data_IF_720228294667
#
_entry.id   IF_720228294667
#
_cell.length_a   1.000
_cell.length_b   1.000
_cell.length_c   1.000
_cell.angle_alpha   90.00
_cell.angle_beta   90.00
_cell.angle_gamma   90.00
#
_symmetry.space_group_name_H-M   'P 1'
#
loop_
_entity.id
_entity.type
_entity.pdbx_description
1 polymer ?
#
# COMPACT_ATOMS: atom_id res chain seq x y z
N UNK A 1 -30.79 -6.99 15.60
CA UNK A 1 -29.34 -7.68 14.57
C UNK A 1 -28.80 -6.98 14.27
N UNK A 2 -28.70 -5.55 13.57
CA UNK A 2 -27.82 -4.23 13.64
C UNK A 2 -27.00 -4.04 14.66
N UNK A 3 -27.64 -4.52 15.86
CA UNK A 3 -26.73 -4.49 16.98
C UNK A 3 -25.36 -5.47 17.21
N UNK A 4 -25.85 -6.75 17.27
CA UNK A 4 -24.55 -7.55 16.45
C UNK A 4 -23.77 -7.74 16.03
N UNK A 5 -24.13 -6.97 14.43
CA UNK A 5 -22.73 -6.68 13.37
C UNK A 5 -21.99 -5.55 13.91
N UNK A 6 -22.40 -4.64 14.06
CA UNK A 6 -21.42 -3.61 15.16
C UNK A 6 -20.86 -4.20 16.13
N UNK A 7 -21.37 -5.20 16.72
CA UNK A 7 -20.82 -5.71 18.12
C UNK A 7 -19.71 -6.80 17.43
N UNK A 8 -19.18 -7.53 16.41
CA UNK A 8 -18.38 -8.23 15.87
C UNK A 8 -17.40 -7.17 15.19
N UNK A 9 -17.72 -6.17 14.78
CA UNK A 9 -16.43 -5.20 14.19
C UNK A 9 -15.53 -5.04 15.01
N UNK A 10 -15.76 -4.84 16.53
CA UNK A 10 -14.78 -4.69 17.61
C UNK A 10 -14.78 -4.27 18.85
N UNK A 11 -16.40 -4.71 18.92
CA UNK A 11 -17.01 -4.12 20.62
C UNK A 11 -17.11 -5.78 21.40
N UNK A 12 -16.08 -6.22 22.48
CA UNK A 12 -16.66 -7.36 23.12
C UNK A 12 -17.75 -7.20 23.82
N UNK A 13 -18.86 -8.52 23.73
CA UNK A 13 -18.53 -9.64 24.71
C UNK A 13 -19.30 -10.50 23.98
N UNK A 14 -18.84 -12.29 24.12
CA UNK A 14 -19.18 -13.20 23.79
C UNK A 14 -20.95 -13.79 23.69
N UNK A 15 -21.22 -14.44 22.72
CA UNK A 15 -21.88 -15.88 22.81
C UNK A 15 -22.41 -16.22 21.68
N UNK A 16 -21.63 -17.16 21.29
CA UNK A 16 -22.22 -18.48 20.23
C UNK A 16 -23.31 -18.31 18.95
N UNK A 17 -23.06 -19.33 18.04
CA UNK A 17 -23.64 -18.86 16.73
C UNK A 17 -23.03 -19.72 15.67
N UNK A 18 -22.62 -20.96 15.36
CA UNK A 18 -22.72 -21.66 13.78
C UNK A 18 -23.54 -21.30 12.86
N UNK A 19 -23.61 -21.50 12.05
CA UNK A 19 -24.39 -21.60 10.91
C UNK A 19 -24.08 -22.49 9.28
N UNK A 20 -23.88 -23.43 9.11
CA UNK A 20 -23.58 -23.89 7.91
C UNK A 20 -25.44 -23.61 7.47
N UNK A 21 -25.41 -23.42 5.72
CA UNK A 21 -26.16 -23.19 4.75
C UNK A 21 -25.93 -23.21 3.41
N UNK A 22 -25.73 -24.16 2.92
CA UNK A 22 -25.16 -24.53 1.55
C UNK A 22 -26.20 -23.86 -0.15
N UNK A 23 -25.69 -23.33 -1.01
CA UNK A 23 -25.42 -23.04 -2.66
C UNK A 23 -27.11 -22.81 -3.17
N UNK A 24 -26.77 -21.43 -3.84
CA UNK A 24 -27.37 -21.34 -4.62
C UNK A 24 -26.44 -21.01 -5.86
N UNK A 25 -25.88 -21.20 -6.76
CA UNK A 25 -24.89 -20.44 -7.96
C UNK A 25 -25.61 -19.54 -8.70
N UNK A 26 -25.39 -18.34 -8.33
CA UNK A 26 -25.57 -16.95 -9.06
C UNK A 26 -23.84 -17.09 -8.98
N UNK A 27 -23.12 -17.08 -10.53
CA UNK A 27 -22.11 -16.49 -11.01
C UNK A 27 -21.94 -15.08 -10.47
N UNK A 28 -21.33 -14.85 -9.63
CA UNK A 28 -20.63 -13.14 -9.20
C UNK A 28 -19.81 -14.06 -9.11
N UNK A 29 -18.83 -12.75 -10.11
CA UNK A 29 -17.17 -12.47 -10.13
C UNK A 29 -16.95 -11.92 -8.88
N UNK A 30 -15.99 -12.66 -8.11
CA UNK A 30 -15.80 -11.73 -6.84
C UNK A 30 -14.16 -11.33 -7.48
N UNK A 31 -13.75 -10.40 -7.05
CA UNK A 31 -11.97 -9.48 -6.91
C UNK A 31 -11.69 -9.94 -5.89
N UNK A 32 -10.79 -11.11 -5.66
CA UNK A 32 -9.89 -11.29 -4.47
C UNK A 32 -9.34 -9.71 -3.49
N UNK A 33 -9.93 -8.53 -3.51
CA UNK A 33 -9.72 -7.40 -3.63
C UNK A 33 -8.64 -6.95 -2.12
N UNK A 34 -8.70 -8.11 -1.48
CA UNK A 34 -7.88 -8.01 0.03
C UNK A 34 -6.40 -7.65 -0.15
N UNK A 35 -5.55 -8.45 -1.41
CA UNK A 35 -4.71 -8.01 -1.79
C UNK A 35 -4.38 -6.71 -2.63
N UNK A 36 -5.13 -5.95 -3.58
CA UNK A 36 -5.32 -4.74 -4.07
C UNK A 36 -4.74 -4.27 -3.05
N UNK A 37 -6.26 -3.79 -2.33
CA UNK A 37 -5.89 -2.58 -1.27
C UNK A 37 -5.01 -2.05 0.02
N UNK A 38 -4.82 -3.51 0.27
CA UNK A 38 -3.27 -4.03 1.19
C UNK A 38 -2.55 -3.49 0.47
N UNK A 39 -1.70 -3.76 -0.72
CA UNK A 39 -0.72 -3.28 -1.64
C UNK A 39 -0.95 -1.69 -2.04
N UNK A 40 -1.63 -0.90 -1.93
CA UNK A 40 -2.01 0.29 -2.16
C UNK A 40 -1.69 1.01 -1.02
N UNK A 41 -2.44 0.48 0.60
CA UNK A 41 -2.23 1.38 1.46
C UNK A 41 -0.64 1.36 1.55
N UNK A 42 0.08 -0.33 1.63
CA UNK A 42 1.50 0.03 2.12
C UNK A 42 2.18 1.16 1.46
N UNK A 43 1.93 1.43 -0.38
CA UNK A 43 2.43 2.19 -0.96
C UNK A 43 2.31 3.89 -0.47
N UNK A 44 1.00 4.03 -0.23
CA UNK A 44 0.21 5.16 0.62
C UNK A 44 0.69 5.77 1.84
N UNK A 45 1.22 4.39 2.46
CA UNK A 45 1.96 4.98 4.20
C UNK A 45 3.54 4.79 4.13
N UNK A 46 4.07 4.49 3.44
CA UNK A 46 5.60 4.15 3.23
C UNK A 46 6.32 5.05 2.63
N UNK A 47 5.69 5.25 1.06
CA UNK A 47 6.26 6.20 -0.06
C UNK A 47 6.13 8.10 0.40
N UNK A 48 7.10 8.66 1.04
CA UNK A 48 6.53 10.06 1.44
C UNK A 48 5.98 10.70 0.61
N UNK A 49 6.72 10.95 -0.98
CA UNK A 49 5.99 11.35 -1.62
C UNK A 49 4.38 11.02 -1.78
N UNK A 50 4.27 10.00 -2.02
CA UNK A 50 2.93 9.73 -2.03
C UNK A 50 2.03 10.24 -1.24
N UNK A 51 2.29 10.16 0.54
CA UNK A 51 1.55 10.33 1.56
C UNK A 51 1.05 12.17 1.21
N UNK A 52 2.47 12.68 1.19
CA UNK A 52 2.40 13.53 0.95
C UNK A 52 1.49 14.68 0.16
N UNK A 53 1.35 14.68 -1.05
CA UNK A 53 0.69 14.33 -2.29
C UNK A 53 -0.49 13.98 -1.84
N UNK A 54 -1.34 12.90 -1.45
CA UNK A 54 -2.30 12.32 -1.31
C UNK A 54 -3.42 13.34 0.47
N UNK A 55 -2.27 13.28 1.12
CA UNK A 55 -2.38 14.55 2.59
C UNK A 55 -2.83 15.87 2.26
N UNK A 56 -2.24 16.13 1.39
CA UNK A 56 -2.06 17.53 1.21
C UNK A 56 -3.33 17.98 0.28
N UNK A 57 -3.76 16.86 -1.23
CA UNK A 57 -4.80 17.29 -1.57
C UNK A 57 -6.05 16.83 -1.09
N UNK A 58 -5.69 16.12 -0.07
CA UNK A 58 -7.80 15.98 0.91
C UNK A 58 -7.57 17.08 1.42
N UNK A 59 -6.34 17.75 2.41
CA UNK A 59 -6.71 19.09 2.77
C UNK A 59 -7.02 20.19 2.11
N UNK A 60 -6.42 20.19 0.71
CA UNK A 60 -7.07 20.81 -0.22
C UNK A 60 -8.59 20.78 -0.92
N UNK A 61 -9.32 19.85 -1.03
CA UNK A 61 -10.40 19.23 -1.38
C UNK A 61 -10.90 19.70 -0.05
N UNK A 62 -11.01 19.06 1.35
CA UNK A 62 -11.96 18.94 2.32
C UNK A 62 -11.29 20.38 3.12
N UNK A 63 -10.37 20.90 3.28
CA UNK A 63 -10.63 22.28 3.59
C UNK A 63 -11.27 23.76 3.71
N UNK A 64 -11.69 23.76 2.42
CA UNK A 64 -12.97 24.89 2.62
C UNK A 64 -14.01 24.52 3.23
N UNK A 65 -13.99 23.04 3.75
CA UNK A 65 -15.75 22.47 4.37
C UNK A 65 -16.58 22.61 3.06
N UNK A 66 -17.67 22.42 3.83
CA UNK A 66 -18.77 22.28 2.92
C UNK A 66 -20.00 23.21 3.58
N UNK A 67 -21.04 23.33 2.54
CA UNK A 67 -22.17 23.87 2.99
C UNK A 67 -23.48 23.19 2.15
N UNK A 68 -24.87 23.65 2.75
CA UNK A 68 -26.30 22.81 2.59
C UNK A 68 -26.93 23.71 2.40
N UNK A 69 -27.86 23.73 1.09
CA UNK A 69 -28.42 24.39 0.76
C UNK A 69 -29.46 23.68 0.38
N UNK A 70 -30.76 24.23 0.66
CA UNK A 70 -32.29 23.60 0.18
C UNK A 70 -33.25 24.08 0.95
N UNK A 71 -34.76 23.89 0.95
CA UNK A 71 -35.70 23.96 1.95
C UNK A 71 -35.26 24.78 3.60
N UNK A 72 -35.44 25.20 4.34
CA UNK A 72 -35.04 26.02 5.49
C UNK A 72 -35.18 24.82 6.63
N UNK A 73 -36.15 23.76 6.54
CA UNK A 73 -36.25 22.58 7.31
C UNK A 73 -35.19 21.53 7.14
N UNK A 74 -35.60 21.09 5.60
CA UNK A 74 -34.66 20.46 5.45
C UNK A 74 -32.67 20.35 6.16
N UNK A 75 -32.41 21.75 5.70
CA UNK A 75 -30.97 22.26 5.78
C UNK A 75 -30.75 21.77 7.15
N UNK A 76 -32.01 22.59 8.42
CA UNK A 76 -31.71 22.54 9.28
C UNK A 76 -31.57 20.83 10.08
N UNK A 77 -32.54 20.36 9.57
CA UNK A 77 -32.24 18.45 9.70
C UNK A 77 -31.10 18.02 9.73
N UNK A 78 -30.46 18.36 8.34
CA UNK A 78 -29.20 17.85 7.52
C UNK A 78 -27.88 18.44 8.47
N UNK A 79 -28.19 19.55 8.63
CA UNK A 79 -26.76 20.25 9.85
C UNK A 79 -26.79 19.81 10.70
N UNK A 80 -27.70 19.34 11.55
CA UNK A 80 -28.20 18.76 12.61
C UNK A 80 -27.12 17.32 12.70
N UNK A 81 -27.63 16.31 11.30
CA UNK A 81 -27.43 14.96 11.02
C UNK A 81 -25.73 15.15 11.24
N UNK A 82 -25.49 15.99 10.29
CA UNK A 82 -23.83 16.60 9.84
C UNK A 82 -23.32 17.09 11.11
N UNK A 83 -23.29 17.81 11.96
CA UNK A 83 -23.34 17.91 12.90
C UNK A 83 -22.51 16.50 14.25
N UNK A 84 -23.90 15.99 14.12
CA UNK A 84 -23.28 14.55 15.13
C UNK A 84 -22.62 13.73 14.46
N UNK A 85 -22.78 13.60 13.45
CA UNK A 85 -22.11 11.95 12.62
C UNK A 85 -20.49 12.93 12.79
N UNK A 86 -19.99 14.15 12.93
CA UNK A 86 -18.82 14.37 12.32
C UNK A 86 -18.52 14.98 11.25
N UNK A 87 -18.89 14.81 10.33
CA UNK A 87 -19.31 14.66 8.44
C UNK A 87 -17.81 14.96 8.02
N UNK A 88 -17.52 16.32 8.56
CA UNK A 88 -16.24 16.59 8.20
C UNK A 88 -15.37 15.52 8.24
N UNK A 89 -14.93 15.08 9.51
CA UNK A 89 -14.41 13.87 9.44
C UNK A 89 -14.49 12.54 8.47
N UNK A 90 -15.41 12.19 8.73
CA UNK A 90 -15.86 11.26 7.39
C UNK A 90 -15.59 11.64 6.04
N UNK A 91 -15.93 12.65 5.57
CA UNK A 91 -15.62 13.33 4.18
C UNK A 91 -13.63 13.70 4.33
N UNK A 92 -13.08 14.15 5.56
CA UNK A 92 -11.51 13.97 5.42
C UNK A 92 -11.62 12.78 5.43
N UNK A 93 -11.83 11.35 5.54
CA UNK A 93 -11.64 9.93 5.53
C UNK A 93 -12.02 9.39 4.25
N UNK A 94 -13.45 10.19 3.81
CA UNK A 94 -13.69 9.05 2.50
C UNK A 94 -12.61 9.47 1.21
N UNK A 95 -12.59 11.44 0.90
CA UNK A 95 -11.31 11.72 0.35
C UNK A 95 -10.50 11.20 0.11
N UNK A 96 -9.66 10.95 1.20
CA UNK A 96 -8.31 10.40 1.75
C UNK A 96 -8.36 9.37 0.91
N UNK A 97 -9.29 7.93 0.81
CA UNK A 97 -9.17 6.57 0.89
C UNK A 97 -9.60 6.56 -0.55
N UNK A 98 -11.16 7.77 -1.03
CA UNK A 98 -10.78 7.87 -2.69
C UNK A 98 -9.61 8.35 -3.85
N UNK A 99 -8.51 9.00 -3.03
CA UNK A 99 -7.41 9.34 -3.38
C UNK A 99 -6.56 7.90 -3.87
N UNK A 100 -5.87 7.39 -2.52
CA UNK A 100 -5.03 6.83 -2.15
C UNK A 100 -6.07 5.02 -2.78
N UNK A 101 -6.94 4.74 -2.97
CA UNK A 101 -7.69 3.47 -3.29
C UNK A 101 -8.49 3.41 -4.43
N UNK A 102 -8.95 4.75 -4.51
CA UNK A 102 -9.72 4.75 -5.67
C UNK A 102 -11.09 4.75 -4.92
N UNK A 103 -11.29 4.06 -4.05
CA UNK A 103 -13.05 3.56 -3.27
C UNK A 103 -12.76 4.22 -1.98
N UNK A 104 -13.66 4.54 -1.61
CA UNK A 104 -14.38 4.70 0.22
C UNK A 104 -15.82 3.75 0.59
N UNK A 105 -15.66 3.09 1.52
CA UNK A 105 -16.99 2.38 2.25
C UNK A 105 -17.33 2.36 3.27
N UNK A 106 -18.80 2.79 3.62
CA UNK A 106 -19.59 3.12 4.88
C UNK A 106 -20.78 2.72 4.94
N UNK A 107 -21.37 2.13 5.71
CA UNK A 107 -22.45 1.34 5.91
C UNK A 107 -23.27 2.30 7.07
N UNK A 108 -24.38 2.89 6.36
CA UNK A 108 -25.76 3.43 6.94
C UNK A 108 -25.91 3.07 8.55
N UNK A 109 -26.06 3.45 9.33
CA UNK A 109 -26.64 2.62 10.30
C UNK A 109 -28.00 3.63 10.58
N UNK A 110 -28.94 2.71 10.73
CA UNK A 110 -30.85 3.47 11.04
C UNK A 110 -30.42 2.69 12.76
N UNK A 111 -32.14 3.84 13.40
CA UNK A 111 -32.70 3.75 14.20
C UNK A 111 -34.18 3.98 14.11
N UNK A 112 -34.88 3.06 14.12
CA UNK A 112 -36.42 3.52 14.10
C UNK A 112 -36.70 4.16 12.77
N UNK A 113 -36.08 3.75 11.96
CA UNK A 113 -35.96 4.13 10.24
C UNK A 113 -35.11 5.29 10.17
N UNK A 114 -34.38 6.12 10.74
CA UNK A 114 -33.80 7.25 10.83
C UNK A 114 -32.20 7.07 10.66
N UNK A 115 -32.06 7.42 9.59
CA UNK A 115 -29.93 7.48 9.97
C UNK A 115 -29.54 8.00 10.93
N UNK A 116 -29.13 7.64 11.88
CA UNK A 116 -28.47 7.92 12.77
C UNK A 116 -26.74 8.15 12.83
N UNK A 117 -26.08 7.29 11.99
CA UNK A 117 -24.79 7.09 11.75
C UNK A 117 -24.04 6.40 10.09
N UNK A 118 -23.17 7.01 10.44
CA UNK A 118 -22.27 6.48 9.01
C UNK A 118 -20.77 5.72 9.37
N UNK A 119 -20.59 4.53 9.50
CA UNK A 119 -19.79 3.33 9.81
C UNK A 119 -18.69 3.12 8.96
N UNK A 120 -17.42 3.95 8.93
CA UNK A 120 -16.64 3.52 8.32
C UNK A 120 -15.99 1.92 7.69
N UNK A 121 -15.89 1.25 6.55
CA UNK A 121 -15.27 -0.07 6.63
C UNK A 121 -14.07 0.01 6.39
N UNK A 122 -13.31 -0.30 6.90
CA UNK A 122 -11.64 -0.23 6.16
C UNK A 122 -11.03 -1.50 5.37
N UNK A 123 -11.08 -0.46 4.17
CA UNK A 123 -10.44 -1.10 2.73
C UNK A 123 -10.01 -2.95 2.77
N UNK A 124 -8.69 -2.64 3.67
CA UNK A 124 -7.85 -3.21 3.86
C UNK A 124 -8.33 -4.82 4.36
N UNK A 125 -9.36 -4.54 5.19
CA UNK A 125 -10.53 -5.81 5.96
C UNK A 125 -11.60 -6.34 4.57
N UNK A 126 -11.12 -5.71 3.26
CA UNK A 126 -12.60 -6.10 2.43
C UNK A 126 -11.71 -7.54 2.20
N UNK A 127 -12.21 -8.80 1.79
CA UNK A 127 -11.79 -10.15 1.13
C UNK A 127 -12.34 -9.78 -0.30
N UNK A 128 -13.35 -9.94 -0.20
CA UNK A 128 -14.20 -9.80 -1.36
C UNK A 128 -15.50 -8.82 -1.68
N UNK A 129 -15.26 -8.19 -2.72
CA UNK A 129 -16.06 -7.40 -3.60
C UNK A 129 -17.06 -8.15 -4.73
N UNK A 130 -18.45 -8.48 -4.46
CA UNK A 130 -19.51 -9.36 -5.11
C UNK A 130 -19.89 -8.04 -5.80
N UNK A 131 -19.77 -8.02 -7.78
CA UNK A 131 -20.52 -7.10 -8.24
C UNK A 131 -21.23 -7.91 -9.27
N UNK A 132 -21.91 -7.00 -10.13
CA UNK A 132 -22.55 -6.92 -11.60
C UNK A 132 -22.43 -6.20 -12.26
N UNK A 133 -22.45 -6.32 -13.46
CA UNK A 133 -21.46 -5.70 -14.38
C UNK A 133 -21.58 -3.94 -14.40
N UNK A 134 -23.38 -3.22 -13.42
CA UNK A 134 -22.68 -2.00 -12.88
C UNK A 134 -22.89 -1.84 -11.83
N UNK A 135 -23.28 -2.52 -10.56
CA UNK A 135 -23.04 -2.45 -9.37
C UNK A 135 -22.53 -3.48 -8.38
N UNK A 136 -22.16 -2.61 -7.61
CA UNK A 136 -21.70 -3.26 -6.30
C UNK A 136 -22.86 -4.20 -5.66
N UNK A 137 -23.13 -5.31 -5.65
CA UNK A 137 -24.21 -6.30 -5.12
C UNK A 137 -23.64 -6.50 -3.59
N UNK A 138 -22.67 -6.88 -2.75
CA UNK A 138 -22.20 -6.92 -1.68
C UNK A 138 -20.98 -6.86 -1.66
N UNK A 139 -20.29 -6.52 -0.32
CA UNK A 139 -18.93 -6.32 0.21
C UNK A 139 -18.95 -8.19 1.21
N UNK A 140 -17.66 -8.75 1.37
CA UNK A 140 -17.32 -9.25 2.49
C UNK A 140 -16.01 -8.82 3.41
N UNK A 141 -16.21 -8.62 4.14
CA UNK A 141 -15.27 -8.08 5.35
C UNK A 141 -14.85 -9.28 6.45
N UNK A 142 -13.83 -9.34 6.32
CA UNK A 142 -12.99 -9.93 7.48
C UNK A 142 -12.94 -9.36 8.87
N UNK A 143 -13.74 -9.57 9.87
CA UNK A 143 -13.75 -9.09 11.06
C UNK A 143 -11.95 -9.38 11.78
N UNK A 144 -11.98 -8.37 12.89
CA UNK A 144 -10.86 -9.07 14.11
C UNK A 144 -10.44 -10.45 14.22
N UNK A 145 -11.63 -10.56 14.48
CA UNK A 145 -11.74 -12.08 15.26
C UNK A 145 -11.73 -13.66 14.10
N UNK A 146 -11.21 -13.13 12.91
CA UNK A 146 -11.32 -13.67 11.40
C UNK A 146 -12.77 -14.26 11.34
N UNK A 147 -13.70 -13.70 11.37
CA UNK A 147 -15.15 -13.87 10.67
C UNK A 147 -15.22 -13.16 9.93
N UNK A 148 -15.98 -13.73 8.32
CA UNK A 148 -15.86 -13.39 7.53
C UNK A 148 -18.14 -12.30 7.39
N UNK A 149 -18.12 -10.90 7.44
CA UNK A 149 -19.50 -10.59 7.36
C UNK A 149 -19.83 -10.33 5.92
N UNK A 150 -20.52 -10.63 5.39
CA UNK A 150 -21.39 -10.63 4.20
C UNK A 150 -22.06 -8.83 4.50
N UNK A 151 -22.03 -7.81 3.85
CA UNK A 151 -23.03 -6.48 3.86
C UNK A 151 -23.35 -6.48 2.49
N UNK A 152 -24.56 -6.14 2.38
CA UNK A 152 -25.40 -5.72 1.23
C UNK A 152 -25.47 -4.24 0.78
N UNK A 153 -25.49 -4.26 -0.46
CA UNK A 153 -25.28 -3.04 -0.93
C UNK A 153 -26.59 -2.02 -0.63
N UNK A 154 -27.40 -2.08 -0.34
CA UNK A 154 -28.92 -1.56 0.13
C UNK A 154 -28.09 -0.46 1.25
N UNK A 155 -27.42 -1.13 2.40
CA UNK A 155 -26.90 -0.34 3.45
C UNK A 155 -25.58 0.32 3.12
N UNK A 156 -24.67 -0.04 2.15
CA UNK A 156 -23.80 0.23 1.42
C UNK A 156 -23.48 1.48 1.19
N UNK A 157 -22.64 2.65 1.89
CA UNK A 157 -21.98 3.79 0.61
C UNK A 157 -20.87 3.61 0.27
N UNK A 158 -21.08 3.90 -1.19
CA UNK A 158 -19.79 3.59 -1.79
C UNK A 158 -19.43 5.02 -2.33
N UNK A 159 -18.15 5.69 -1.85
CA UNK A 159 -17.57 6.83 -2.96
C UNK A 159 -16.31 6.45 -3.83
N UNK A 160 -16.25 6.85 -5.06
CA UNK A 160 -15.56 6.59 -5.25
C UNK A 160 -15.06 7.70 -6.32
N UNK A 161 -13.57 7.95 -6.94
CA UNK A 161 -13.06 8.68 -7.31
C UNK A 161 -13.59 9.05 -8.63
N UNK A 162 -12.89 8.14 -9.80
CA UNK A 162 -13.12 8.22 -11.26
C UNK A 162 -13.54 6.52 -11.12
N UNK A 163 -14.43 6.89 -12.30
CA UNK A 163 -14.35 5.06 -13.00
C UNK A 163 -13.89 5.05 -14.15
N UNK A 164 -13.01 4.41 -14.45
CA UNK A 164 -12.27 3.75 -16.33
C UNK A 164 -13.36 3.03 -16.66
N UNK A 165 -14.37 3.68 -18.05
CA UNK A 165 -14.87 2.48 -18.69
C UNK A 165 -15.97 2.12 -18.21
N UNK A 166 -16.17 0.35 -18.02
CA UNK A 166 -17.40 -0.02 -17.27
C UNK A 166 -16.85 -0.67 -15.72
N UNK A 167 -15.77 0.11 -15.13
CA UNK A 167 -15.40 -0.48 -14.43
C UNK A 167 -16.57 -0.33 -13.20
N UNK A 168 -17.02 -1.13 -11.98
CA UNK A 168 -17.58 -0.62 -11.02
C UNK A 168 -17.13 -0.40 -9.61
N UNK A 169 -15.58 -0.28 -9.67
CA UNK A 169 -15.12 0.07 -8.84
C UNK A 169 -13.87 1.84 -9.14
N UNK A 170 -13.91 2.21 -7.91
CA UNK A 170 -13.11 3.60 -8.67
C UNK A 170 -11.76 3.86 -8.68
N UNK A 171 -11.11 3.91 -9.34
CA UNK A 171 -10.01 4.45 -9.90
C UNK A 171 -8.81 5.47 -8.92
N UNK A 172 -7.45 4.76 -8.07
CA UNK A 172 -7.11 5.87 -7.34
C UNK A 172 -6.11 6.74 -8.32
N UNK A 173 -5.82 7.72 -7.74
CA UNK A 173 -4.97 9.04 -8.76
C UNK A 173 -3.64 7.99 -8.57
N UNK A 174 -3.14 7.18 -7.74
CA UNK A 174 -1.86 6.95 -8.12
C UNK A 174 -1.70 5.79 -8.64
N UNK A 175 -2.65 5.25 -9.96
CA UNK A 175 -3.34 4.21 -10.33
C UNK A 175 -1.96 3.85 -11.36
N UNK A 176 -1.53 4.69 -11.79
CA UNK A 176 -0.52 4.27 -13.20
C UNK A 176 1.17 4.21 -12.61
N UNK A 177 1.84 4.48 -11.29
CA UNK A 177 2.30 4.29 -10.38
C UNK A 177 2.95 2.92 -9.66
N UNK A 178 0.84 2.28 -9.21
CA UNK A 178 1.03 1.11 -8.90
C UNK A 178 0.84 -0.18 -9.73
N UNK A 179 0.72 -0.02 -10.69
CA UNK A 179 0.45 -1.22 -11.91
C UNK A 179 1.33 -1.31 -13.20
N UNK A 180 1.64 -2.27 -13.29
CA UNK A 180 2.75 -3.00 -14.15
C UNK A 180 2.36 -2.38 -15.77
N UNK A 181 3.35 -2.17 -16.48
CA UNK A 181 2.77 -1.45 -17.39
C UNK A 181 3.39 -2.74 -18.71
N UNK A 182 2.55 -2.93 -19.74
CA UNK A 182 3.13 -3.50 -21.20
C UNK A 182 3.60 -2.79 -22.32
N UNK A 183 4.59 -2.89 -22.48
CA UNK A 183 5.21 -1.88 -23.62
C UNK A 183 5.70 -2.44 -24.70
N UNK A 184 5.18 -2.38 -25.83
CA UNK A 184 5.13 -3.07 -27.19
C UNK A 184 6.89 -2.42 -27.70
N UNK A 185 7.66 -3.26 -28.52
CA UNK A 185 8.88 -2.73 -28.70
C UNK A 185 8.91 -3.50 -30.57
N UNK A 186 8.70 -2.12 -31.04
CA UNK A 186 8.60 -2.99 -32.93
C UNK A 186 9.24 -2.83 -33.24
N UNK A 187 10.95 -2.78 -33.05
CA UNK A 187 12.30 -3.23 -33.14
C UNK A 187 12.27 -4.98 -33.18
N UNK A 188 11.89 -5.60 -31.98
CA UNK A 188 11.94 -6.57 -31.44
C UNK A 188 10.61 -7.53 -32.04
N UNK A 189 9.55 -6.94 -32.16
CA UNK A 189 8.38 -7.33 -32.56
C UNK A 189 8.07 -8.01 -30.96
N UNK A 190 8.52 -7.54 -29.88
CA UNK A 190 8.07 -8.34 -28.50
C UNK A 190 7.56 -7.41 -27.16
N UNK A 191 6.51 -7.76 -26.63
CA UNK A 191 6.13 -7.31 -25.25
C UNK A 191 6.72 -7.27 -24.40
N UNK A 192 7.51 -6.21 -23.69
CA UNK A 192 7.92 -5.99 -22.50
C UNK A 192 7.09 -5.83 -21.05
N UNK A 193 6.86 -6.69 -19.95
CA UNK A 193 6.36 -6.13 -18.63
C UNK A 193 6.99 -5.12 -17.60
N UNK A 194 6.94 -3.47 -17.62
CA UNK A 194 7.41 -2.99 -16.82
C UNK A 194 6.74 -3.28 -15.77
N UNK A 195 7.61 -3.12 -14.45
CA UNK A 195 7.16 -3.25 -12.64
C UNK A 195 6.45 -1.67 -13.18
N UNK A 196 5.97 -2.10 -11.67
CA UNK A 196 5.21 -0.93 -11.26
C UNK A 196 6.60 0.27 -10.95
N UNK A 197 6.19 1.44 -10.75
CA UNK A 197 7.16 2.57 -10.80
C UNK A 197 7.40 2.50 -8.99
N UNK A 198 6.54 2.31 -8.48
CA UNK A 198 6.70 1.93 -7.08
C UNK A 198 8.07 1.01 -6.70
N UNK A 199 8.05 -0.32 -7.30
CA UNK A 199 8.93 -1.01 -7.43
C UNK A 199 10.04 -0.87 -8.09
N UNK A 200 10.04 -0.10 -8.87
CA UNK A 200 11.33 0.57 -9.43
C UNK A 200 11.81 1.73 -8.37
N UNK A 201 11.00 2.45 -8.11
CA UNK A 201 11.83 3.14 -6.86
C UNK A 201 11.92 2.83 -5.49
N UNK A 202 11.56 1.61 -5.21
CA UNK A 202 12.08 1.33 -4.11
C UNK A 202 13.32 0.09 -4.02
N UNK A 203 13.33 -0.29 -5.95
CA UNK A 203 14.42 -1.34 -5.42
C UNK A 203 15.65 -0.74 -5.96
N UNK A 204 15.74 0.49 -6.91
CA UNK A 204 16.83 1.78 -6.91
C UNK A 204 17.59 1.81 -5.35
N UNK A 205 16.11 2.82 -4.28
CA UNK A 205 16.67 2.83 -3.15
C UNK A 205 17.63 1.52 -2.51
N UNK A 206 17.28 0.33 -2.63
CA UNK A 206 17.98 -0.84 -2.16
C UNK A 206 19.10 -1.13 -2.87
N UNK A 207 19.03 -0.78 -3.97
CA UNK A 207 20.54 -0.87 -4.76
C UNK A 207 21.45 -0.06 -4.33
N UNK A 208 20.95 1.43 -4.01
CA UNK A 208 21.85 2.21 -3.46
C UNK A 208 22.45 2.22 -2.50
N UNK A 209 21.37 1.48 -1.46
CA UNK A 209 21.72 1.76 -0.22
C UNK A 209 23.03 -0.01 -0.29
N UNK A 210 22.85 -0.85 -1.12
CA UNK A 210 23.73 -1.72 -1.21
C UNK A 210 24.94 -1.36 -1.32
N UNK A 211 25.25 -0.02 -2.18
CA UNK A 211 26.24 0.18 -2.96
C UNK A 211 27.04 1.12 -1.51
N UNK A 212 26.51 2.14 -1.30
CA UNK A 212 26.55 2.88 0.47
C UNK A 212 26.99 1.79 1.50
N UNK A 213 26.56 0.69 1.54
CA UNK A 213 26.57 -0.22 2.61
C UNK A 213 28.08 -0.91 2.29
N UNK A 214 28.35 -1.28 0.61
CA UNK A 214 29.39 -2.43 0.03
C UNK A 214 30.39 -0.81 0.12
N UNK A 215 30.51 0.59 0.25
CA UNK A 215 31.44 1.28 0.60
C UNK A 215 32.28 1.49 1.65
N UNK A 216 32.35 -0.05 2.62
CA UNK A 216 33.81 0.41 3.47
C UNK A 216 34.94 -0.25 2.27
N UNK A 217 35.95 -0.10 2.40
CA UNK A 217 37.02 -0.07 1.67
C UNK A 217 37.30 -1.64 1.58
N UNK A 218 36.92 -2.49 0.92
CA UNK A 218 37.68 -3.78 0.79
C UNK A 218 39.13 -3.91 1.31
N UNK A 219 39.63 -4.14 2.59
CA UNK A 219 40.63 -4.78 2.70
C UNK A 219 41.40 -6.28 2.69
N UNK A 220 42.16 -6.48 1.50
CA UNK A 220 42.71 -7.96 1.41
C UNK A 220 44.15 -7.44 2.03
N UNK A 221 44.21 -8.61 3.09
CA UNK A 221 45.05 -8.83 4.07
C UNK A 221 45.99 -9.68 4.05
N UNK A 222 46.98 -9.70 2.96
CA UNK A 222 47.86 -10.88 2.31
C UNK A 222 49.18 -11.08 4.06
N UNK A 223 48.60 -12.55 4.43
CA UNK A 223 49.70 -12.61 5.92
C UNK A 223 50.99 -13.53 5.08
N UNK A 224 51.79 -13.13 4.25
CA UNK A 224 53.06 -14.17 3.43
C UNK A 224 53.76 -15.03 4.23
N UNK A 225 53.61 -15.15 5.56
CA UNK A 225 54.51 -16.57 6.26
C UNK A 225 53.01 -17.28 7.06
N UNK A 226 52.17 -17.32 6.88
CA UNK A 226 50.95 -17.75 7.98
C UNK A 226 49.91 -18.43 7.27
N UNK A 227 49.77 -19.80 7.60
CA UNK A 227 49.08 -20.61 6.90
C UNK A 227 47.88 -21.60 8.07
N UNK A 228 46.41 -21.69 7.83
CA UNK A 228 45.87 -22.43 8.29
C UNK A 228 44.08 -21.66 9.04
N UNK A 229 44.68 -22.17 10.79
CA UNK A 229 43.62 -21.72 11.38
C UNK A 229 44.06 -20.54 11.96
N UNK A 230 44.95 -19.97 12.31
CA UNK A 230 45.53 -18.42 12.34
C UNK A 230 44.91 -17.21 11.62
N UNK A 231 45.03 -17.90 10.16
CA UNK A 231 44.52 -16.86 9.65
C UNK A 231 42.97 -16.61 9.35
N UNK A 232 42.52 -18.34 9.99
CA UNK A 232 40.77 -18.07 10.28
C UNK A 232 40.64 -17.17 11.31
N UNK A 233 41.21 -17.27 12.23
CA UNK A 233 40.91 -16.30 13.53
C UNK A 233 40.71 -14.99 13.14
N UNK A 234 42.05 -14.47 12.52
CA UNK A 234 42.08 -13.14 12.04
C UNK A 234 40.61 -13.06 11.23
N UNK A 235 40.32 -13.78 10.30
CA UNK A 235 39.24 -13.58 9.61
C UNK A 235 37.95 -12.92 10.18
N UNK A 236 37.49 -13.80 11.48
CA UNK A 236 36.64 -14.20 12.04
C UNK A 236 36.34 -12.22 12.74
N UNK A 237 37.50 -12.49 13.46
CA UNK A 237 37.85 -10.93 13.63
C UNK A 237 37.43 -9.83 12.82
N UNK A 238 38.13 -9.73 11.92
CA UNK A 238 37.87 -9.11 10.26
C UNK A 238 36.28 -8.87 10.10
N UNK A 239 35.67 -9.88 10.53
CA UNK A 239 34.22 -10.17 10.18
C UNK A 239 33.44 -9.47 10.86
N UNK A 240 33.54 -9.36 12.32
CA UNK A 240 33.22 -8.91 13.70
C UNK A 240 33.37 -7.73 14.25
N UNK A 241 34.65 -6.99 13.41
CA UNK A 241 35.11 -5.82 13.46
C UNK A 241 33.91 -4.42 12.86
N UNK A 242 33.87 -3.35 13.53
CA UNK A 242 32.79 -2.58 13.25
C UNK A 242 33.66 -1.33 12.56
N UNK A 243 32.97 -0.85 11.45
CA UNK A 243 33.13 0.51 10.44
C UNK A 243 34.43 1.26 11.48
N UNK A 244 35.56 1.17 11.23
CA UNK A 244 36.17 2.59 11.81
C UNK A 244 37.31 1.91 12.66
N UNK A 245 37.45 0.57 13.35
CA UNK A 245 38.24 -0.37 13.77
C UNK A 245 39.78 -0.56 13.28
N UNK A 246 40.93 -0.30 14.06
CA UNK A 246 42.04 -0.59 13.28
C UNK A 246 42.61 -1.76 13.58
N UNK A 247 43.23 -2.60 12.94
CA UNK A 247 43.71 -3.96 13.08
C UNK A 247 45.49 -3.42 13.86
N UNK A 248 45.84 -3.59 14.84
CA UNK A 248 47.24 -3.62 15.24
C UNK A 248 47.28 -4.89 15.82
N UNK A 249 48.75 -5.11 14.93
CA UNK A 249 49.44 -6.18 14.34
C UNK A 249 50.84 -5.90 14.61
N UNK A 250 51.90 -7.21 15.51
CA UNK A 250 53.22 -7.59 15.46
C UNK A 250 53.47 -7.66 13.61
N UNK A 251 53.30 -8.37 13.11
CA UNK A 251 53.37 -8.65 12.09
C UNK A 251 53.70 -8.21 10.49
N UNK A 252 54.29 -8.42 9.97
CA UNK A 252 54.26 -7.37 8.25
C UNK A 252 52.82 -8.07 7.85
N UNK A 253 52.22 -7.27 7.23
CA UNK A 253 50.54 -6.98 6.98
C UNK A 253 50.61 -6.46 5.39
N UNK A 254 50.89 -6.92 4.56
CA UNK A 254 50.17 -6.01 3.43
C UNK A 254 48.79 -5.84 3.00
N UNK A 255 48.28 -4.59 2.87
CA UNK A 255 46.92 -4.41 2.83
C UNK A 255 46.62 -3.63 1.30
N UNK A 256 46.12 -4.41 0.54
CA UNK A 256 45.69 -4.06 -0.67
C UNK A 256 44.34 -3.41 -0.70
N UNK A 257 44.36 -2.13 -0.38
CA UNK A 257 43.00 -1.25 -1.14
C UNK A 257 42.52 -1.41 -2.41
N UNK A 258 41.30 -2.41 -2.02
CA UNK A 258 40.54 -2.41 -3.53
C UNK A 258 39.76 -0.80 -3.54
N UNK A 259 40.06 -0.23 -4.21
CA UNK A 259 40.40 1.07 -4.22
C UNK A 259 38.51 1.19 -6.04
N UNK A 260 37.45 1.31 -5.38
CA UNK A 260 36.44 1.18 -6.70
C UNK A 260 35.96 2.62 -6.68
N UNK A 261 36.75 2.95 -7.86
CA UNK A 261 36.83 4.38 -8.79
C UNK A 261 34.86 4.09 -9.29
N UNK A 262 34.08 4.96 -8.05
CA UNK A 262 32.30 5.43 -8.67
C UNK A 262 32.54 6.07 -10.39
N UNK A 263 33.62 6.69 -10.66
CA UNK A 263 33.09 7.47 -11.87
C UNK A 263 33.24 6.13 -13.44
N UNK A 264 33.88 5.34 -13.32
CA UNK A 264 33.96 4.34 -14.58
C UNK A 264 32.69 3.80 -14.80
N UNK A 265 31.51 3.05 -13.55
CA UNK A 265 30.49 2.91 -14.58
C UNK A 265 29.01 3.75 -15.17
N UNK A 266 29.79 4.74 -15.11
CA UNK A 266 28.91 5.89 -16.23
C UNK A 266 29.39 5.58 -17.83
N UNK A 267 31.05 5.45 -17.67
CA UNK A 267 31.28 5.54 -18.96
C UNK A 267 31.48 4.21 -19.92
N UNK A 268 30.57 3.07 -19.47
CA UNK A 268 30.64 1.88 -19.74
C UNK A 268 29.40 2.13 -20.37
N UNK A 269 28.49 2.70 -20.25
CA UNK A 269 27.34 3.07 -20.53
C UNK A 269 27.26 3.95 -22.55
N UNK A 270 28.14 4.73 -22.36
CA UNK A 270 28.43 5.45 -23.63
C UNK A 270 29.49 4.80 -24.66
N UNK A 271 29.70 3.60 -24.52
CA UNK A 271 30.67 2.47 -25.40
C UNK A 271 30.17 1.72 -26.44
N UNK A 272 29.06 0.95 -25.86
CA UNK A 272 28.46 0.12 -26.66
C UNK A 272 27.56 0.67 -27.71
N UNK A 273 27.22 1.55 -28.39
CA UNK A 273 26.99 2.69 -29.50
C UNK A 273 27.84 3.15 -30.45
N UNK A 274 29.41 2.61 -30.27
CA UNK A 274 30.08 3.01 -31.51
C UNK A 274 31.18 1.74 -31.24
N UNK A 275 30.53 0.62 -31.90
CA UNK A 275 31.44 0.15 -32.68
C UNK A 275 30.55 -0.32 -33.94
N UNK A 276 30.59 -0.23 -35.37
CA UNK A 276 30.21 -1.06 -36.14
C UNK A 276 30.84 -2.10 -36.86
#
# INVERSE_FOLDING_TARGET
MFRKILEKIGFKRSEEGFFEGVSGAISYSSIESGGVFRKRFEYFVKDPDTYTAIMSLTSFIVGPGFHVSGDGKAVEIVNRFNRVVGMDQILFKAVCEMLWAGNSFWIRVYDGGRLIDLKHIPLTFITAIHRDDSKIVALEVQTITGQVLKIDSENLVHFYLIRHGGEVLGSPINRPLTEPRMVYDPDRNACYQIPSYYDIKWSMEWAMWRVLMKYPPRHIYRFPRIGGETQREYAEKIKSMLPGEDIVTNQEVDVIQVKMDPRTSSTHISNISTTR
#
